data_IF_568962901971
#
_entry.id   IF_568962901971
#
_cell.length_a   1.000
_cell.length_b   1.000
_cell.length_c   1.000
_cell.angle_alpha   90.00
_cell.angle_beta   90.00
_cell.angle_gamma   90.00
#
_symmetry.space_group_name_H-M   'P 1'
#
loop_
_entity.id
_entity.type
_entity.pdbx_description
1 polymer ?
#
# COMPACT_ATOMS: atom_id res chain seq x y z
N UNK A 1 -28.34 -7.60 19.72
CA UNK A 1 -26.44 -7.52 19.78
C UNK A 1 -26.44 -7.03 18.14
N UNK A 2 -26.11 -5.32 17.96
CA UNK A 2 -25.92 -4.32 18.69
C UNK A 2 -25.72 -3.51 18.14
N UNK A 3 -26.65 -2.71 17.43
CA UNK A 3 -26.53 -1.58 16.30
C UNK A 3 -25.89 -0.58 16.40
N UNK A 4 -25.64 -0.27 17.73
CA UNK A 4 -24.77 0.92 18.19
C UNK A 4 -23.00 0.31 18.54
N UNK A 5 -22.66 -0.89 18.33
CA UNK A 5 -21.41 -1.44 18.42
C UNK A 5 -20.20 -0.68 17.89
N UNK A 6 -19.18 0.21 18.38
CA UNK A 6 -18.32 0.66 17.57
C UNK A 6 -16.95 -0.29 17.66
N UNK A 7 -16.25 -0.31 17.05
CA UNK A 7 -15.42 -0.75 16.44
C UNK A 7 -14.50 -0.14 15.97
N UNK A 8 -12.64 -0.30 16.61
CA UNK A 8 -11.67 0.51 16.14
C UNK A 8 -10.79 -0.77 15.04
N UNK A 9 -9.81 -0.66 14.30
CA UNK A 9 -9.17 -1.89 13.80
C UNK A 9 -7.57 -0.51 14.05
N UNK A 10 -6.75 -1.49 14.22
CA UNK A 10 -4.88 -1.40 13.86
C UNK A 10 -4.49 -2.09 12.37
N UNK A 11 -3.95 -0.83 11.84
CA UNK A 11 -3.15 -1.10 10.49
C UNK A 11 -2.15 -0.64 10.48
N UNK A 12 -1.16 -1.39 9.74
CA UNK A 12 0.43 0.22 9.98
C UNK A 12 0.53 0.61 11.43
N UNK A 13 0.19 0.36 12.30
CA UNK A 13 0.51 0.82 13.35
C UNK A 13 -0.39 2.21 13.76
N UNK A 14 -1.15 2.41 12.82
CA UNK A 14 -2.49 3.28 13.79
C UNK A 14 -3.38 2.66 13.51
N UNK A 15 -4.70 3.53 14.28
CA UNK A 15 -5.98 3.24 14.89
C UNK A 15 -7.08 3.87 13.89
N UNK A 16 -8.00 2.89 13.56
CA UNK A 16 -8.70 3.70 12.60
C UNK A 16 -9.76 3.44 13.06
N UNK A 17 -11.13 4.10 12.72
CA UNK A 17 -12.71 3.68 13.81
C UNK A 17 -12.96 5.32 13.72
N UNK A 18 -14.01 5.32 14.77
CA UNK A 18 -15.06 4.16 14.96
C UNK A 18 -15.79 3.41 13.87
N UNK A 19 -16.00 2.40 13.74
CA UNK A 19 -16.78 1.67 12.82
C UNK A 19 -17.55 0.80 13.30
N UNK A 20 -18.38 0.93 12.21
CA UNK A 20 -19.82 -0.02 12.47
C UNK A 20 -19.47 -1.62 12.13
N UNK A 21 -20.34 -2.42 12.66
CA UNK A 21 -20.08 -3.92 12.22
C UNK A 21 -20.42 -4.30 10.43
N UNK A 22 -21.07 -3.65 9.91
CA UNK A 22 -21.27 -4.06 8.89
C UNK A 22 -19.95 -3.21 7.44
N UNK A 23 -19.46 -2.35 8.03
CA UNK A 23 -18.10 -1.56 7.83
C UNK A 23 -17.30 -2.37 8.43
N UNK A 24 -16.67 -3.27 9.31
CA UNK A 24 -16.08 -4.60 9.25
C UNK A 24 -15.89 -5.61 8.84
N UNK A 25 -17.62 -5.99 8.49
CA UNK A 25 -17.92 -7.03 7.20
C UNK A 25 -17.37 -6.69 6.03
N UNK A 26 -17.39 -5.57 5.41
CA UNK A 26 -16.97 -4.98 4.34
C UNK A 26 -15.37 -5.39 3.99
N UNK A 27 -14.56 -4.94 5.31
CA UNK A 27 -13.43 -4.60 5.34
C UNK A 27 -12.74 -6.12 4.93
N UNK A 28 -13.02 -7.10 5.84
CA UNK A 28 -13.15 -8.45 5.50
C UNK A 28 -13.11 -9.11 4.24
N UNK A 29 -14.59 -8.79 3.52
CA UNK A 29 -14.98 -9.15 2.25
C UNK A 29 -13.78 -8.78 1.62
N UNK A 30 -13.17 -7.42 1.36
CA UNK A 30 -12.37 -6.89 0.46
C UNK A 30 -11.13 -7.04 0.43
N UNK A 31 -11.00 -8.00 1.74
CA UNK A 31 -9.65 -8.25 1.83
C UNK A 31 -8.68 -7.69 2.60
N UNK A 32 -8.69 -5.92 3.06
CA UNK A 32 -8.00 -4.95 3.68
C UNK A 32 -8.16 -5.18 5.16
N UNK A 33 -8.93 -6.50 5.99
CA UNK A 33 -8.82 -6.90 7.23
C UNK A 33 -8.78 -8.41 7.05
N UNK A 34 -7.43 -8.67 7.51
CA UNK A 34 -7.00 -10.14 8.09
C UNK A 34 -7.97 -10.44 9.51
N UNK A 35 -7.17 -12.42 9.51
CA UNK A 35 -7.94 -12.85 10.93
C UNK A 35 -7.41 -12.19 11.76
N UNK A 36 -5.69 -12.13 11.64
CA UNK A 36 -4.33 -11.75 12.87
C UNK A 36 -4.73 -9.90 13.09
N UNK A 37 -5.68 -9.02 12.36
CA UNK A 37 -6.37 -7.69 11.91
C UNK A 37 -6.33 -7.28 13.76
N UNK A 38 -6.04 -6.44 14.20
CA UNK A 38 -6.57 -6.89 15.74
C UNK A 38 -6.95 -5.24 15.73
N UNK A 39 -8.37 -5.56 16.85
CA UNK A 39 -9.94 -4.94 16.82
C UNK A 39 -10.16 -4.64 18.31
N UNK A 40 -10.57 -3.52 18.46
CA UNK A 40 -10.99 -3.43 19.71
C UNK A 40 -12.17 -2.52 19.88
N UNK A 41 -13.19 -2.93 20.43
CA UNK A 41 -14.70 -2.04 20.79
C UNK A 41 -14.34 -1.36 21.40
N UNK A 42 -14.91 -0.08 21.20
CA UNK A 42 -15.13 1.32 21.75
C UNK A 42 -15.87 1.17 23.16
N UNK A 43 -14.66 1.34 24.64
CA UNK A 43 -15.15 1.02 25.83
C UNK A 43 -14.29 -0.08 26.07
N UNK A 44 -13.82 -0.98 25.88
CA UNK A 44 -12.91 -1.51 26.13
C UNK A 44 -11.11 -1.48 26.37
N UNK A 45 -10.49 -1.86 26.96
CA UNK A 45 -9.11 -1.50 27.36
C UNK A 45 -8.19 -2.59 26.24
N UNK A 46 -8.47 -3.62 25.84
CA UNK A 46 -7.50 -4.69 25.46
C UNK A 46 -8.41 -4.79 23.64
N UNK A 47 -6.70 -4.77 22.87
CA UNK A 47 -6.79 -5.47 21.45
C UNK A 47 -6.68 -6.56 21.25
N UNK A 48 -7.66 -7.24 20.71
CA UNK A 48 -8.19 -8.53 20.20
C UNK A 48 -7.74 -8.89 18.76
N UNK A 49 -7.46 -9.95 18.16
CA UNK A 49 -7.23 -10.56 16.96
C UNK A 49 -8.58 -10.35 15.97
N UNK A 50 -8.66 -9.75 15.23
CA UNK A 50 -10.64 -9.60 14.65
C UNK A 50 -11.21 -11.33 14.49
N UNK A 51 -10.49 -12.67 14.11
CA UNK A 51 -10.97 -13.62 14.35
C UNK A 51 -11.47 -13.91 15.46
N UNK A 52 -10.64 -13.65 16.82
CA UNK A 52 -11.13 -13.74 18.50
C UNK A 52 -12.22 -12.70 18.91
N UNK A 53 -12.31 -12.07 18.29
CA UNK A 53 -13.26 -10.92 18.45
C UNK A 53 -14.35 -11.08 17.48
N UNK A 54 -14.68 -10.93 16.35
CA UNK A 54 -15.73 -11.19 15.39
C UNK A 54 -15.60 -12.48 14.37
N UNK A 55 -15.73 -13.71 15.31
CA UNK A 55 -15.95 -14.99 14.69
C UNK A 55 -16.72 -15.14 13.64
N UNK A 56 -17.89 -14.37 13.66
CA UNK A 56 -19.12 -14.45 12.83
C UNK A 56 -18.33 -13.83 11.14
N UNK A 57 -18.02 -13.35 11.52
CA UNK A 57 -17.59 -12.85 10.06
C UNK A 57 -16.45 -13.16 9.20
N UNK A 58 -16.38 -14.50 9.54
CA UNK A 58 -15.22 -15.41 9.23
C UNK A 58 -16.26 -17.39 9.20
N UNK A 59 -17.38 -16.98 10.01
CA UNK A 59 -17.99 -17.94 9.89
C UNK A 59 -19.03 -18.12 8.48
N UNK A 60 -18.54 -19.20 7.78
CA UNK A 60 -19.55 -19.71 6.18
C UNK A 60 -20.63 -19.98 7.06
N UNK A 61 -21.85 -19.13 6.47
CA UNK A 61 -23.70 -19.76 6.74
C UNK A 61 -23.48 -21.32 6.52
N UNK A 62 -24.32 -22.07 7.01
CA UNK A 62 -24.24 -23.23 6.60
C UNK A 62 -25.36 -23.42 5.88
N UNK A 63 -24.46 -23.72 4.28
CA UNK A 63 -25.80 -23.65 3.57
C UNK A 63 -25.80 -25.19 3.23
N UNK A 64 -27.47 -25.47 3.87
CA UNK A 64 -28.40 -26.44 3.16
C UNK A 64 -29.33 -27.00 4.05
N UNK A 65 -30.57 -27.17 4.22
CA UNK A 65 -31.51 -28.26 3.88
C UNK A 65 -32.46 -27.92 3.00
N UNK A 66 -32.34 -29.33 2.53
CA UNK A 66 -33.19 -29.47 0.98
C UNK A 66 -34.37 -29.57 1.00
N UNK A 67 -35.55 -29.21 0.57
CA UNK A 67 -37.03 -28.78 0.52
C UNK A 67 -37.69 -30.27 0.33
N UNK A 68 -38.36 -30.04 1.19
CA UNK A 68 -39.37 -31.90 0.94
C UNK A 68 -40.14 -31.81 0.12
N UNK A 69 -40.56 -32.61 -0.59
CA UNK A 69 -41.78 -33.16 -1.29
C UNK A 69 -43.05 -32.66 -0.79
N UNK A 70 -44.10 -32.42 -1.55
CA UNK A 70 -45.74 -32.11 -1.41
C UNK A 70 -46.26 -33.19 -0.76
N UNK A 71 -46.46 -33.41 0.30
CA UNK A 71 -47.96 -34.22 0.57
C UNK A 71 -48.82 -33.50 -0.15
N UNK A 72 -49.67 -34.30 -0.95
CA UNK A 72 -51.13 -33.90 -0.64
C UNK A 72 -52.14 -33.93 0.63
N UNK A 73 -52.73 -32.49 0.95
CA UNK A 73 -54.43 -32.76 1.50
C UNK A 73 -54.43 -31.37 2.10
N UNK A 74 -55.06 -30.78 1.25
CA UNK A 74 -56.06 -29.16 1.98
C UNK A 74 -56.45 -28.78 0.64
N UNK A 75 -57.37 -29.66 -0.17
CA UNK A 75 -58.62 -29.55 -0.83
C UNK A 75 -59.14 -28.32 -0.30
N UNK A 76 -59.20 -26.74 -1.35
CA UNK A 76 -59.60 -25.19 -1.00
C UNK A 76 -59.36 -24.48 -0.36
N UNK A 77 -57.79 -24.84 0.39
CA UNK A 77 -57.26 -23.74 0.48
C UNK A 77 -56.31 -23.14 0.78
N UNK A 78 -55.53 -23.63 -0.43
CA UNK A 78 -53.60 -23.59 -0.72
C UNK A 78 -54.31 -23.18 -2.58
N UNK A 79 -53.01 -21.89 -2.36
CA UNK A 79 -52.63 -21.41 -3.59
C UNK A 79 -51.02 -21.72 -3.87
N UNK A 80 -51.00 -21.60 -5.27
CA UNK A 80 -49.82 -21.96 -5.89
C UNK A 80 -49.59 -20.42 -6.67
N UNK A 81 -48.64 -19.66 -6.51
CA UNK A 81 -48.11 -18.73 -7.05
C UNK A 81 -47.01 -18.95 -8.14
N UNK A 82 -47.06 -18.32 -9.50
CA UNK A 82 -45.61 -17.93 -10.03
C UNK A 82 -44.95 -16.75 -10.27
N UNK A 83 -43.74 -17.19 -9.42
CA UNK A 83 -43.00 -16.19 -8.92
C UNK A 83 -41.42 -15.82 -9.56
N UNK A 84 -41.63 -15.27 -10.98
CA UNK A 84 -40.42 -15.40 -11.86
C UNK A 84 -40.33 -16.87 -12.51
N UNK A 85 -41.08 -16.83 -12.85
CA UNK A 85 -40.91 -18.06 -13.25
C UNK A 85 -40.92 -19.67 -12.54
N UNK A 86 -40.86 -19.16 -11.11
CA UNK A 86 -40.81 -20.82 -10.53
C UNK A 86 -42.12 -20.83 -9.59
N UNK A 87 -42.64 -21.91 -9.56
CA UNK A 87 -43.76 -22.30 -8.62
C UNK A 87 -43.42 -22.17 -6.98
N UNK A 88 -44.07 -21.26 -5.92
CA UNK A 88 -44.24 -20.97 -5.14
C UNK A 88 -45.63 -21.78 -4.59
N UNK A 89 -45.27 -22.35 -3.46
CA UNK A 89 -46.25 -23.19 -2.97
C UNK A 89 -46.36 -24.43 -1.97
N UNK A 90 -47.19 -24.82 -1.44
CA UNK A 90 -48.89 -24.41 -1.17
C UNK A 90 -48.37 -23.30 -0.15
N UNK A 91 -49.45 -21.77 -0.54
CA UNK A 91 -49.49 -20.81 0.44
C UNK A 91 -51.09 -20.83 0.76
N UNK A 92 -51.61 -20.47 2.16
CA UNK A 92 -52.60 -20.23 2.58
C UNK A 92 -52.95 -18.76 2.12
N UNK A 93 -54.27 -18.12 2.52
CA UNK A 93 -54.82 -16.89 1.56
C UNK A 93 -54.17 -15.95 2.68
N UNK A 94 -54.53 -15.98 3.84
CA UNK A 94 -53.54 -15.08 5.61
C UNK A 94 -51.87 -15.00 4.35
N UNK A 95 -51.11 -15.78 4.26
CA UNK A 95 -49.93 -15.66 3.41
C UNK A 95 -49.76 -14.66 2.72
N UNK A 96 -50.87 -15.05 1.51
CA UNK A 96 -51.36 -14.23 0.14
C UNK A 96 -51.30 -12.80 0.83
N UNK A 97 -52.15 -12.10 1.49
CA UNK A 97 -52.72 -11.06 2.40
C UNK A 97 -51.19 -10.70 2.65
N UNK A 98 -50.36 -11.36 3.57
CA UNK A 98 -49.38 -10.41 3.93
C UNK A 98 -48.38 -10.51 2.67
N UNK A 99 -47.99 -11.02 1.77
CA UNK A 99 -47.63 -10.91 0.78
C UNK A 99 -47.53 -9.63 -0.56
N UNK A 100 -49.18 -9.66 -0.75
CA UNK A 100 -50.02 -8.80 -1.13
C UNK A 100 -49.51 -7.28 -0.46
N UNK A 101 -49.42 -7.43 1.05
CA UNK A 101 -49.68 -6.23 1.54
C UNK A 101 -47.52 -5.87 1.74
N UNK A 102 -46.72 -6.85 1.57
CA UNK A 102 -45.31 -6.83 1.82
C UNK A 102 -44.70 -5.90 -0.04
N UNK A 103 -45.91 -6.02 -1.04
CA UNK A 103 -45.89 -5.70 -2.07
C UNK A 103 -44.90 -6.73 -2.97
N UNK A 104 -44.39 -7.61 -2.69
CA UNK A 104 -44.41 -9.60 -3.05
C UNK A 104 -44.81 -9.76 -4.21
N UNK A 105 -46.67 -9.87 -4.10
CA UNK A 105 -47.33 -10.33 -4.55
C UNK A 105 -47.65 -9.36 -5.54
N UNK A 106 -47.70 -9.04 -7.00
CA UNK A 106 -48.18 -8.39 -7.54
C UNK A 106 -49.35 -8.28 -8.70
N UNK A 107 -50.43 -7.74 -8.62
CA UNK A 107 -51.73 -8.42 -10.05
C UNK A 107 -51.31 -8.94 -10.92
N UNK A 108 -50.51 -9.16 -11.21
CA UNK A 108 -50.16 -9.85 -12.62
C UNK A 108 -49.57 -11.05 -12.64
N UNK A 109 -49.52 -11.51 -10.96
CA UNK A 109 -48.50 -12.80 -10.66
C UNK A 109 -49.79 -13.61 -11.26
N UNK A 110 -49.35 -14.99 -11.59
CA UNK A 110 -50.29 -15.96 -11.98
C UNK A 110 -50.15 -16.70 -10.45
N UNK A 111 -51.53 -17.05 -10.31
CA UNK A 111 -52.43 -17.72 -9.19
C UNK A 111 -52.62 -18.73 -9.80
N UNK A 112 -53.05 -20.37 -8.76
CA UNK A 112 -53.66 -20.98 -9.09
C UNK A 112 -53.80 -21.99 -8.15
N UNK A 113 -55.24 -22.33 -7.87
CA UNK A 113 -55.57 -23.28 -6.52
C UNK A 113 -56.13 -24.82 -7.20
N UNK A 114 -55.86 -25.70 -6.53
CA UNK A 114 -57.03 -27.04 -6.26
C UNK A 114 -58.17 -27.43 -6.85
N UNK A 115 -58.85 -27.30 -8.33
CA UNK A 115 -60.13 -27.07 -8.69
C UNK A 115 -60.27 -25.93 -9.54
N UNK A 116 -59.30 -25.65 -10.11
CA UNK A 116 -59.21 -24.76 -11.18
C UNK A 116 -58.40 -25.21 -12.50
N UNK A 117 -59.33 -25.03 -12.93
CA UNK A 117 -59.07 -25.30 -14.86
C UNK A 117 -57.36 -24.93 -15.36
N UNK A 118 -57.13 -23.40 -14.75
CA UNK A 118 -56.11 -22.92 -15.61
C UNK A 118 -55.70 -22.06 -14.64
N UNK A 119 -54.05 -21.29 -14.45
CA UNK A 119 -53.22 -20.50 -14.12
C UNK A 119 -54.29 -18.96 -14.14
N UNK A 120 -54.43 -18.52 -13.24
CA UNK A 120 -55.29 -17.04 -13.61
C UNK A 120 -54.33 -16.05 -13.17
N UNK A 121 -54.81 -14.69 -13.27
CA UNK A 121 -53.75 -13.64 -12.73
C UNK A 121 -54.59 -13.30 -11.23
N UNK A 122 -53.66 -13.00 -10.64
CA UNK A 122 -53.86 -12.40 -8.98
C UNK A 122 -55.41 -11.32 -9.07
N UNK A 123 -55.39 -10.60 -10.20
CA UNK A 123 -56.51 -9.39 -10.41
C UNK A 123 -57.79 -10.20 -10.86
N UNK A 124 -57.70 -11.42 -11.28
CA UNK A 124 -58.60 -12.23 -12.38
C UNK A 124 -59.43 -13.25 -11.16
N UNK A 125 -59.04 -13.30 -10.07
CA UNK A 125 -59.57 -14.34 -9.05
C UNK A 125 -59.91 -13.53 -7.97
N UNK A 126 -61.93 -13.42 -8.00
CA UNK A 126 -62.37 -12.58 -6.50
C UNK A 126 -61.46 -12.17 -5.64
N UNK A 127 -61.89 -13.36 -4.97
CA UNK A 127 -60.98 -14.09 -3.72
C UNK A 127 -59.29 -13.51 -3.35
N UNK A 128 -59.07 -13.04 -4.40
CA UNK A 128 -57.42 -12.38 -4.05
C UNK A 128 -57.67 -11.28 -4.55
N UNK A 129 -58.55 -10.42 -5.57
CA UNK A 129 -58.55 -9.59 -5.98
C UNK A 129 -58.71 -8.07 -5.21
N UNK A 130 -59.49 -8.35 -4.17
CA UNK A 130 -59.94 -7.98 -2.63
C UNK A 130 -59.01 -7.84 -1.71
N UNK A 131 -57.29 -8.01 -2.20
CA UNK A 131 -56.49 -7.55 -1.84
C UNK A 131 -55.35 -7.43 -1.97
N UNK A 132 -55.69 -6.53 -3.39
CA UNK A 132 -55.39 -5.85 -4.10
C UNK A 132 -56.23 -4.31 -3.99
N UNK A 133 -55.88 -3.26 -2.62
CA UNK A 133 -56.84 -2.31 -2.13
C UNK A 133 -56.25 -1.12 -3.34
N UNK A 134 -57.75 -0.11 -3.33
CA UNK A 134 -57.13 0.98 -4.53
C UNK A 134 -56.21 1.76 -5.02
N UNK A 135 -55.63 2.10 -6.08
CA UNK A 135 -54.33 2.45 -6.01
C UNK A 135 -54.13 3.59 -5.79
N UNK A 136 -52.81 3.96 -4.66
CA UNK A 136 -52.57 4.87 -3.72
C UNK A 136 -52.55 5.82 -4.61
N UNK A 137 -53.14 7.07 -4.37
CA UNK A 137 -53.28 8.63 -4.89
C UNK A 137 -51.59 9.02 -5.57
N UNK A 138 -51.37 9.97 -6.48
CA UNK A 138 -50.37 10.15 -6.64
C UNK A 138 -50.11 10.88 -5.50
N UNK A 139 -48.46 10.52 -4.94
CA UNK A 139 -47.86 11.30 -3.90
C UNK A 139 -46.80 12.52 -4.58
N UNK A 140 -46.49 13.78 -4.53
CA UNK A 140 -45.82 14.86 -4.89
C UNK A 140 -44.30 14.15 -4.81
N UNK A 141 -43.80 14.12 -6.15
CA UNK A 141 -42.34 13.76 -6.30
C UNK A 141 -41.21 14.28 -5.49
N UNK A 142 -41.34 13.92 -4.35
CA UNK A 142 -39.71 14.07 -3.48
C UNK A 142 -38.89 15.09 -4.23
N UNK A 143 -39.03 16.80 -4.22
CA UNK A 143 -37.93 17.43 -4.69
C UNK A 143 -36.81 16.54 -3.74
N UNK A 144 -35.53 16.82 -4.49
CA UNK A 144 -34.12 16.14 -4.75
C UNK A 144 -33.46 17.09 -4.03
N UNK A 145 -33.50 17.01 -1.90
CA UNK A 145 -33.21 17.34 -1.20
C UNK A 145 -31.37 17.69 -1.63
N UNK A 146 -30.59 18.78 -1.78
CA UNK A 146 -28.90 18.56 -2.20
C UNK A 146 -28.92 18.49 -0.71
N UNK A 147 -27.69 17.37 -1.29
CA UNK A 147 -26.91 16.47 -0.36
C UNK A 147 -25.71 17.13 0.19
N UNK A 148 -24.79 17.42 1.18
CA UNK A 148 -23.37 17.80 1.65
C UNK A 148 -22.78 16.19 2.24
N UNK A 149 -21.59 16.04 1.88
CA UNK A 149 -20.48 15.09 2.55
C UNK A 149 -20.42 15.52 4.13
N UNK A 150 -20.62 15.12 5.18
CA UNK A 150 -19.85 15.19 6.62
C UNK A 150 -18.11 15.07 6.30
N UNK A 151 -17.15 16.18 7.13
CA UNK A 151 -16.06 16.17 6.82
C UNK A 151 -15.68 15.32 7.85
N UNK A 152 -15.94 14.50 8.48
CA UNK A 152 -15.27 13.41 9.87
C UNK A 152 -15.99 12.54 9.40
N UNK A 153 -17.45 12.09 8.64
CA UNK A 153 -17.38 10.69 8.68
C UNK A 153 -18.26 10.40 7.19
N UNK A 154 -17.54 11.33 6.25
CA UNK A 154 -18.08 11.37 4.63
C UNK A 154 -19.43 10.85 4.09
N UNK A 155 -19.91 10.63 5.27
CA UNK A 155 -22.01 10.38 5.39
C UNK A 155 -22.52 11.23 4.61
N UNK A 156 -23.18 11.30 3.61
CA UNK A 156 -24.16 11.94 2.92
C UNK A 156 -25.62 12.19 3.49
N UNK A 157 -25.14 13.73 4.61
CA UNK A 157 -26.44 14.01 4.92
C UNK A 157 -27.19 15.52 4.07
N UNK A 158 -28.11 15.56 4.27
CA UNK A 158 -29.11 16.65 3.74
C UNK A 158 -28.11 18.31 3.79
N UNK A 159 -28.04 18.89 2.91
CA UNK A 159 -28.15 20.29 3.18
C UNK A 159 -28.30 21.51 4.04
N UNK A 160 -29.11 21.07 4.73
CA UNK A 160 -30.10 21.58 5.96
C UNK A 160 -29.66 20.79 7.06
N UNK A 161 -29.03 19.97 7.10
CA UNK A 161 -28.49 19.85 8.79
C UNK A 161 -27.58 20.20 9.32
N UNK A 162 -27.93 20.56 10.83
CA UNK A 162 -26.40 21.81 11.56
C UNK A 162 -26.22 20.23 11.91
N UNK A 163 -26.41 19.28 12.72
CA UNK A 163 -25.92 18.11 13.22
C UNK A 163 -25.45 16.80 12.01
N UNK A 164 -24.70 16.22 11.79
CA UNK A 164 -24.53 14.65 11.56
C UNK A 164 -25.33 14.24 12.22
N UNK A 165 -26.59 12.80 11.33
CA UNK A 165 -27.28 12.21 11.86
C UNK A 165 -26.28 11.28 12.04
N UNK A 166 -24.88 10.84 11.52
CA UNK A 166 -24.20 9.65 11.70
C UNK A 166 -23.52 9.85 12.74
N UNK A 167 -22.22 10.60 12.54
CA UNK A 167 -21.21 10.64 13.89
C UNK A 167 -21.85 11.84 14.84
N UNK A 168 -22.85 13.06 14.73
CA UNK A 168 -22.99 13.95 15.83
C UNK A 168 -22.16 15.29 15.98
N UNK A 169 -21.61 15.19 14.59
CA UNK A 169 -20.89 16.41 14.68
C UNK A 169 -21.76 17.63 14.25
N UNK A 170 -21.46 18.75 14.84
CA UNK A 170 -22.23 20.02 14.70
C UNK A 170 -21.50 20.68 13.88
N UNK A 171 -21.96 21.15 12.38
CA UNK A 171 -21.75 21.47 11.91
C UNK A 171 -21.80 23.07 11.62
N UNK A 172 -22.37 23.75 12.73
CA UNK A 172 -22.38 24.90 13.16
C UNK A 172 -21.13 25.59 13.98
N UNK A 173 -20.82 24.90 14.93
CA UNK A 173 -19.42 24.90 15.97
C UNK A 173 -18.30 24.51 15.26
N UNK A 174 -18.58 23.58 14.40
CA UNK A 174 -17.36 23.25 14.01
C UNK A 174 -16.69 22.09 15.22
N UNK A 175 -17.45 21.39 15.79
CA UNK A 175 -17.18 20.76 16.92
C UNK A 175 -16.97 19.32 16.54
N UNK A 176 -16.24 17.90 17.15
CA UNK A 176 -16.30 17.22 16.95
C UNK A 176 -17.66 16.41 17.49
N UNK A 177 -17.71 15.21 17.11
CA UNK A 177 -19.04 14.89 17.85
C UNK A 177 -18.85 14.05 19.45
N UNK A 178 -19.88 14.59 20.12
CA UNK A 178 -19.93 14.15 21.50
C UNK A 178 -19.46 12.73 22.10
N UNK A 179 -18.58 12.76 22.58
CA UNK A 179 -17.65 10.87 22.54
C UNK A 179 -16.63 10.81 21.90
N UNK A 180 -16.48 11.57 20.94
CA UNK A 180 -14.80 11.56 20.77
C UNK A 180 -13.94 11.78 21.31
N UNK A 181 -13.50 11.16 22.82
CA UNK A 181 -12.47 11.03 23.60
C UNK A 181 -11.92 10.13 22.72
N UNK A 182 -10.61 10.27 22.48
CA UNK A 182 -9.53 9.36 21.34
C UNK A 182 -9.23 8.61 22.49
N UNK A 183 -8.96 7.06 22.69
CA UNK A 183 -8.65 6.57 23.45
C UNK A 183 -7.13 6.46 23.10
N UNK A 184 -6.06 6.76 24.38
CA UNK A 184 -4.80 6.99 24.47
C UNK A 184 -4.50 6.42 23.45
N UNK A 185 -3.65 7.00 22.64
CA UNK A 185 -2.84 6.75 21.30
C UNK A 185 -2.54 5.30 21.81
N UNK A 186 -2.52 4.20 20.70
CA UNK A 186 -2.20 3.05 21.00
C UNK A 186 -0.16 3.22 20.60
N UNK A 187 0.58 3.03 22.01
CA UNK A 187 1.98 3.02 21.41
C UNK A 187 2.27 1.91 21.70
N UNK A 188 2.68 1.46 19.99
CA UNK A 188 3.59 0.24 20.10
C UNK A 188 5.13 0.81 20.83
N UNK A 189 5.70 0.11 21.04
CA UNK A 189 6.99 0.07 21.70
C UNK A 189 7.94 1.21 20.97
N UNK A 190 8.48 1.75 21.64
CA UNK A 190 8.90 3.52 21.08
C UNK A 190 9.93 2.63 19.76
N UNK A 191 9.41 2.61 18.61
CA UNK A 191 10.71 3.09 17.63
C UNK A 191 11.17 4.70 17.84
N UNK A 192 12.14 4.39 17.88
CA UNK A 192 13.47 5.42 18.20
C UNK A 192 13.43 6.30 16.86
N UNK A 193 12.84 7.94 17.83
CA UNK A 193 12.87 8.83 16.83
C UNK A 193 14.13 8.45 15.85
N UNK A 194 14.19 9.40 14.87
CA UNK A 194 15.20 9.70 13.83
C UNK A 194 16.77 10.07 14.58
N UNK A 195 16.21 10.87 15.47
CA UNK A 195 17.12 11.58 16.34
C UNK A 195 17.90 10.74 17.74
N UNK A 196 17.28 10.05 18.08
CA UNK A 196 17.74 8.59 18.80
C UNK A 196 18.79 7.94 18.28
N UNK A 197 18.13 7.25 16.99
CA UNK A 197 18.66 6.76 15.91
C UNK A 197 20.17 7.58 15.81
N UNK A 198 20.62 8.67 14.92
CA UNK A 198 21.34 9.34 14.96
C UNK A 198 22.42 9.51 16.53
N UNK A 199 21.70 9.81 17.47
CA UNK A 199 22.53 10.00 18.42
C UNK A 199 23.09 8.67 19.28
N UNK A 200 22.52 7.61 18.41
CA UNK A 200 23.43 6.04 18.77
C UNK A 200 24.36 6.08 17.70
N UNK A 201 24.20 6.61 16.91
CA UNK A 201 25.30 6.63 15.58
C UNK A 201 26.42 7.11 15.89
N UNK A 202 26.51 8.69 16.97
CA UNK A 202 27.16 8.83 17.08
C UNK A 202 27.64 8.51 18.27
N UNK A 203 27.44 8.00 19.25
CA UNK A 203 27.91 7.24 20.44
C UNK A 203 28.73 5.41 19.96
N UNK A 204 28.68 5.55 18.49
CA UNK A 204 29.31 4.24 18.23
C UNK A 204 30.93 4.42 18.38
N UNK A 205 31.49 3.77 19.51
CA UNK A 205 32.91 3.56 19.58
C UNK A 205 33.66 3.45 18.25
N UNK A 206 34.33 4.11 17.69
CA UNK A 206 35.16 3.88 16.70
C UNK A 206 36.58 3.39 16.81
N UNK A 207 37.28 2.90 16.58
CA UNK A 207 38.22 1.83 16.87
C UNK A 207 39.56 2.90 16.65
N UNK A 208 40.44 3.03 17.58
CA UNK A 208 41.60 3.47 17.50
C UNK A 208 42.33 3.00 16.60
N UNK A 209 42.52 1.56 15.84
CA UNK A 209 42.80 1.21 14.73
C UNK A 209 42.68 1.70 13.38
N UNK A 210 41.10 1.91 12.82
CA UNK A 210 40.50 2.11 11.91
C UNK A 210 41.07 3.85 11.74
N UNK A 211 40.90 4.67 12.31
CA UNK A 211 41.74 6.06 12.37
C UNK A 211 42.84 6.07 12.17
N UNK A 212 43.98 5.18 12.81
CA UNK A 212 45.39 4.95 12.42
C UNK A 212 45.28 4.80 11.37
N UNK A 213 44.58 3.54 10.65
CA UNK A 213 44.94 2.98 9.53
C UNK A 213 44.44 4.52 8.30
N UNK A 214 43.32 5.50 8.58
CA UNK A 214 42.51 6.33 7.61
C UNK A 214 43.69 7.40 7.24
N UNK A 215 44.56 8.08 8.68
CA UNK A 215 46.04 8.80 8.66
C UNK A 215 46.79 8.70 8.17
N UNK A 216 46.90 6.80 7.96
CA UNK A 216 48.04 6.32 7.04
C UNK A 216 47.94 6.48 5.33
N UNK A 217 46.30 6.16 5.18
CA UNK A 217 45.71 6.79 3.78
C UNK A 217 46.07 7.84 2.95
N UNK A 218 45.55 8.96 4.36
CA UNK A 218 46.04 10.15 3.98
C UNK A 218 46.42 11.48 5.01
N UNK A 219 47.38 12.16 4.92
CA UNK A 219 47.65 12.45 6.33
C UNK A 219 45.89 13.98 6.38
N UNK A 220 45.54 13.96 7.29
CA UNK A 220 44.76 14.49 8.35
C UNK A 220 43.27 14.23 7.78
N UNK A 221 42.74 12.77 7.56
CA UNK A 221 41.57 12.03 7.12
C UNK A 221 40.92 11.80 8.73
N UNK A 222 42.16 11.16 9.54
CA UNK A 222 41.34 10.96 10.71
C UNK A 222 40.58 12.01 11.37
N UNK A 223 41.50 12.99 11.17
CA UNK A 223 40.80 14.38 12.34
C UNK A 223 39.60 15.28 11.51
N UNK A 224 39.50 14.79 10.21
CA UNK A 224 38.14 15.46 9.58
C UNK A 224 37.05 14.54 10.18
N UNK A 225 37.21 12.86 10.21
CA UNK A 225 36.05 12.26 11.15
C UNK A 225 35.61 12.58 12.67
N UNK A 226 36.91 13.37 12.90
CA UNK A 226 36.78 13.66 14.86
C UNK A 226 36.09 14.44 14.84
N UNK A 227 35.63 15.17 13.20
CA UNK A 227 35.44 16.42 13.32
C UNK A 227 36.09 18.11 13.77
N UNK A 228 37.04 17.62 13.42
CA UNK A 228 37.94 18.66 13.96
C UNK A 228 38.83 19.13 12.20
N UNK A 229 37.53 19.80 11.66
CA UNK A 229 37.62 20.04 10.67
C UNK A 229 38.92 21.21 10.08
N UNK A 230 38.99 21.79 10.46
CA UNK A 230 40.35 23.13 10.32
C UNK A 230 41.51 22.32 10.56
N UNK A 231 41.89 21.32 11.28
CA UNK A 231 43.02 20.65 11.73
C UNK A 231 43.04 20.08 10.55
N UNK A 232 42.07 19.06 10.26
CA UNK A 232 42.52 18.25 9.43
C UNK A 232 42.57 18.77 7.95
N UNK A 233 42.09 19.57 6.71
CA UNK A 233 41.97 20.14 6.03
C UNK A 233 44.25 21.03 5.95
N UNK A 234 44.13 21.31 7.41
CA UNK A 234 45.43 21.87 7.57
C UNK A 234 46.98 21.02 7.04
N UNK A 235 46.45 19.76 7.66
CA UNK A 235 47.40 18.68 7.55
C UNK A 235 47.10 17.85 6.31
N UNK A 236 46.22 18.17 5.45
CA UNK A 236 45.80 17.45 4.22
C UNK A 236 46.80 18.10 3.61
N UNK A 237 46.41 19.61 3.66
CA UNK A 237 47.18 20.72 2.39
C UNK A 237 48.69 20.06 2.74
N UNK A 238 49.59 19.95 4.26
CA UNK A 238 50.46 19.63 4.50
C UNK A 238 51.31 18.78 3.54
N UNK A 239 50.42 17.39 3.61
CA UNK A 239 50.71 16.47 3.10
C UNK A 239 50.98 16.56 1.38
N UNK A 240 50.01 17.40 1.33
CA UNK A 240 49.89 17.40 -0.31
C UNK A 240 51.06 18.14 -1.06
N UNK A 241 51.40 18.99 -0.21
CA UNK A 241 53.22 19.84 -0.64
C UNK A 241 54.01 19.09 -0.57
N UNK A 242 54.19 17.96 0.79
CA UNK A 242 55.09 16.79 0.94
C UNK A 242 55.19 16.06 -0.55
N UNK A 243 54.06 15.73 -1.19
CA UNK A 243 54.06 14.55 -1.98
C UNK A 243 53.86 15.75 -3.82
N UNK A 244 53.62 16.73 -3.88
CA UNK A 244 53.92 17.27 -5.07
C UNK A 244 55.99 17.81 -4.87
N UNK A 245 55.95 18.34 -3.44
CA UNK A 245 57.85 18.49 -3.95
C UNK A 245 58.43 17.37 -4.15
N UNK A 246 58.44 15.87 -3.15
CA UNK A 246 58.67 14.84 -3.70
C UNK A 246 58.69 14.51 -5.13
N UNK A 247 57.34 14.35 -5.76
CA UNK A 247 57.43 14.46 -7.14
C UNK A 247 58.16 15.44 -8.36
N UNK A 248 58.50 16.13 -7.80
CA UNK A 248 58.91 17.49 -8.71
C UNK A 248 60.60 17.49 -8.59
N UNK A 249 60.66 16.81 -6.99
CA UNK A 249 62.08 16.70 -6.92
C UNK A 249 62.41 15.24 -7.47
N UNK A 250 61.56 14.60 -7.53
CA UNK A 250 62.15 12.89 -8.32
C UNK A 250 61.81 12.51 -9.71
N UNK A 251 60.77 13.93 -10.40
CA UNK A 251 60.83 14.06 -11.65
C UNK A 251 62.69 14.39 -12.67
N UNK A 252 63.02 15.55 -11.76
CA UNK A 252 64.03 16.45 -12.31
C UNK A 252 65.35 14.67 -12.19
N UNK A 253 65.48 13.90 -11.22
CA UNK A 253 66.63 12.94 -11.46
C UNK A 253 65.83 12.07 -13.16
N UNK A 254 64.35 11.38 -13.01
CA UNK A 254 64.49 10.93 -13.67
C UNK A 254 64.72 11.63 -15.19
N UNK A 255 64.36 13.08 -15.39
CA UNK A 255 64.50 13.54 -16.97
C UNK A 255 66.20 13.88 -17.09
N UNK A 256 67.12 13.87 -16.17
CA UNK A 256 68.67 13.73 -16.18
C UNK A 256 69.15 12.34 -16.94
N UNK A 257 68.95 11.48 -16.29
CA UNK A 257 68.89 10.18 -16.41
C UNK A 257 68.52 9.57 -18.30
N UNK A 258 67.49 10.16 -18.56
CA UNK A 258 66.86 9.99 -19.69
C UNK A 258 67.12 10.52 -20.72
N UNK A 259 68.41 11.64 -20.47
CA UNK A 259 68.85 12.78 -20.92
C UNK A 259 70.28 12.44 -21.95
N UNK A 260 70.81 11.47 -20.77
CA UNK A 260 72.26 11.24 -20.72
C UNK A 260 72.23 9.80 -21.59
N UNK A 261 71.00 8.82 -21.28
CA UNK A 261 70.87 7.85 -21.91
C UNK A 261 70.80 8.20 -23.54
N UNK A 262 69.93 8.97 -24.18
CA UNK A 262 69.76 9.18 -24.90
C UNK A 262 70.96 9.80 -25.87
N UNK A 263 71.78 10.46 -25.09
CA UNK A 263 72.92 10.74 -25.66
C UNK A 263 73.82 9.81 -26.07
N UNK A 264 73.92 9.60 -25.05
CA UNK A 264 74.79 8.02 -25.35
C UNK A 264 74.32 6.89 -25.89
N UNK A 265 72.98 6.57 -26.62
CA UNK A 265 72.42 6.22 -27.75
C UNK A 265 72.91 6.65 -29.03
N UNK A 266 72.48 7.93 -28.79
CA UNK A 266 72.81 8.69 -30.47
C UNK A 266 74.36 8.90 -30.43
N UNK A 267 75.27 9.10 -29.69
CA UNK A 267 76.72 8.95 -30.05
C UNK A 267 76.82 7.37 -29.98
N UNK A 268 76.49 6.01 -29.86
CA UNK A 268 76.62 5.02 -30.57
C UNK A 268 76.46 4.49 -31.76
N UNK A 269 74.70 5.51 -31.93
CA UNK A 269 74.30 5.41 -33.60
C UNK A 269 74.93 5.68 -34.43
N UNK A 270 75.80 7.25 -34.02
CA UNK A 270 77.12 7.69 -34.84
C UNK A 270 78.04 6.61 -35.13
N UNK A 271 78.42 6.19 -33.95
CA UNK A 271 80.30 5.06 -33.84
C UNK A 271 79.55 4.09 -35.12
N UNK A 272 78.34 3.26 -35.30
CA UNK A 272 77.88 2.38 -35.94
C UNK A 272 77.79 2.91 -37.30
N UNK A 273 77.41 3.95 -37.64
CA UNK A 273 77.22 4.59 -39.09
C UNK A 273 78.35 4.81 -39.42
N UNK A 274 79.88 5.30 -38.28
CA UNK A 274 80.75 5.59 -39.28
C UNK A 274 81.60 4.42 -39.59
N UNK A 275 81.18 3.26 -38.72
CA UNK A 275 81.93 1.72 -39.33
C UNK A 275 81.13 1.27 -40.93
N UNK A 276 79.86 1.33 -40.75
CA UNK A 276 79.34 1.01 -41.95
C UNK A 276 79.85 2.07 -43.01
N UNK A 277 79.71 2.96 -43.34
CA UNK A 277 80.54 3.58 -43.88
C UNK A 277 82.15 3.52 -44.48
N UNK A 278 82.71 2.83 -43.54
CA UNK A 278 84.03 2.60 -43.85
C UNK A 278 84.03 1.01 -44.29
N UNK A 279 83.34 0.31 -44.04
CA UNK A 279 83.38 -1.12 -44.87
C UNK A 279 82.45 -0.90 -46.52
N UNK A 280 81.06 0.36 -46.29
CA UNK A 280 81.06 0.53 -47.69
C UNK A 280 82.06 0.97 -48.63
N UNK A 281 82.75 2.18 -48.24
CA UNK A 281 84.04 2.23 -48.70
C UNK A 281 84.84 1.69 -49.07
N UNK A 282 85.05 0.54 -48.12
CA UNK A 282 86.17 -0.87 -48.35
C UNK A 282 85.62 -1.38 -49.46
N UNK A 283 84.24 -2.13 -49.51
CA UNK A 283 83.54 -3.05 -50.63
C UNK A 283 84.03 -2.18 -51.83
N UNK A 284 83.16 -0.86 -51.97
CA UNK A 284 83.60 -0.51 -53.68
C UNK A 284 85.29 -0.41 -53.75
N UNK A 285 86.06 0.12 -53.27
CA UNK A 285 87.33 -0.07 -53.22
C UNK A 285 87.66 -1.07 -54.02
N UNK A 286 86.97 -2.52 -53.32
CA UNK A 286 87.51 -3.82 -53.67
C UNK A 286 86.97 -4.37 -55.34
N UNK A 287 85.55 -3.91 -55.47
CA UNK A 287 84.91 -4.13 -56.75
C UNK A 287 85.48 -3.13 -57.60
N UNK A 288 85.89 -2.21 -57.83
CA UNK A 288 86.89 -0.97 -58.30
C UNK A 288 87.77 -1.63 -59.24
N UNK A 289 88.95 -2.13 -57.72
CA UNK A 289 90.26 -2.66 -58.24
C UNK A 289 90.17 -4.62 -59.42
N UNK A 290 88.77 -5.45 -58.85
CA UNK A 290 88.65 -6.72 -59.36
C UNK A 290 88.06 -6.23 -61.22
N UNK A 291 87.05 -4.83 -61.63
CA UNK A 291 86.63 -4.79 -62.92
C UNK A 291 88.24 -4.08 -63.46
N UNK A 292 89.59 -4.37 -63.24
CA UNK A 292 90.75 -3.46 -63.72
C UNK A 292 91.52 -4.38 -64.13
N UNK A 293 91.18 -5.61 -63.94
CA UNK A 293 92.01 -6.77 -64.41
C UNK A 293 91.06 -7.66 -65.36
#
# INVERSE_FOLDING_TARGET
MGEGTRWYLASSGKSYGPFCFDEMKRFVTDGSATRETHVCVAGASEWAPLAKALPELFAAKPLRSEPPRPNSDAAGRVWWLAVRGQRSGPHSLDELNGLAASHELAGETMVWRTGMSEWSRATGVPEIAGLFGPPPLPVPSAERVPKKKCIWCMESVPFSSVICTCCGANFATGSPPPGAEIPPAYAPESTPSISVALERARLRKRSPVALWLLNLLWPGLGNLVMGQVVAGIAWGLLGLVGIVATVLSGGIGFCINIVFWVCASLNGQAQLNAEYDRELASIQNGMARQGRR
#
